data_IF_845735255696
#
_entry.id   IF_845735255696
#
_cell.length_a   1.000
_cell.length_b   1.000
_cell.length_c   1.000
_cell.angle_alpha   90.00
_cell.angle_beta   90.00
_cell.angle_gamma   90.00
#
_symmetry.space_group_name_H-M   'P 1'
#
loop_
_entity.id
_entity.type
_entity.pdbx_description
1 polymer ?
#
# COMPACT_ATOMS: atom_id res chain seq x y z
N UNK A 1 3.89 -23.01 1.04
CA UNK A 1 4.00 -21.65 0.85
C UNK A 1 4.77 -20.66 0.21
N UNK A 2 4.64 -20.15 -1.03
CA UNK A 2 5.15 -19.29 -1.44
C UNK A 2 5.70 -17.95 -0.75
N UNK A 3 6.60 -18.23 -0.31
CA UNK A 3 7.12 -16.89 0.88
C UNK A 3 6.42 -15.66 -0.05
N UNK A 4 5.53 -14.97 0.27
CA UNK A 4 5.13 -13.36 0.01
C UNK A 4 6.63 -12.61 -0.04
N UNK A 5 6.77 -11.78 -0.36
CA UNK A 5 7.99 -10.55 -0.13
C UNK A 5 7.57 -9.90 0.99
N UNK A 6 6.44 -9.75 1.09
CA UNK A 6 5.60 -8.62 1.98
C UNK A 6 4.37 -9.41 2.52
N UNK A 7 4.44 -8.88 3.96
CA UNK A 7 3.18 -9.70 4.67
C UNK A 7 1.78 -8.26 4.32
N UNK A 8 0.60 -9.21 4.26
CA UNK A 8 -0.38 -8.12 4.54
C UNK A 8 -0.41 -7.20 5.48
N UNK A 9 0.03 -7.09 6.38
CA UNK A 9 0.33 -6.34 7.69
C UNK A 9 1.26 -5.03 6.89
N UNK A 10 2.61 -5.55 6.61
CA UNK A 10 3.38 -4.94 5.48
C UNK A 10 2.49 -3.77 4.63
N UNK A 11 1.96 -4.53 3.50
CA UNK A 11 1.39 -3.71 2.89
C UNK A 11 0.36 -2.73 3.46
N UNK A 12 -0.46 -3.02 4.27
CA UNK A 12 -1.20 -1.95 4.79
C UNK A 12 -0.83 -1.25 5.44
N UNK A 13 0.27 -1.35 6.27
CA UNK A 13 1.17 -0.10 6.80
C UNK A 13 1.64 1.18 6.14
N UNK A 14 2.42 0.59 4.67
CA UNK A 14 2.55 1.61 4.05
C UNK A 14 1.23 2.28 3.23
N UNK A 15 -0.01 1.73 3.07
CA UNK A 15 -1.35 1.89 2.47
C UNK A 15 -1.95 3.63 3.66
N UNK A 16 -1.55 3.18 4.44
CA UNK A 16 -1.96 3.83 5.89
C UNK A 16 -0.79 4.79 5.77
N UNK A 17 0.00 4.34 5.71
CA UNK A 17 1.31 5.88 5.81
C UNK A 17 1.48 7.17 4.67
N UNK A 18 0.29 5.79 3.85
CA UNK A 18 -0.16 7.35 2.54
C UNK A 18 -1.28 8.09 2.72
N UNK A 19 -1.95 7.40 3.45
CA UNK A 19 -2.92 8.32 3.70
C UNK A 19 -3.11 9.03 4.58
N UNK A 20 -2.17 8.96 5.28
CA UNK A 20 -1.55 9.87 6.31
C UNK A 20 -0.71 11.40 5.88
N UNK A 21 -1.04 11.04 4.46
CA UNK A 21 -0.21 12.33 3.79
C UNK A 21 1.24 12.08 3.42
N UNK A 22 1.96 10.81 3.46
CA UNK A 22 3.53 10.16 2.72
C UNK A 22 3.07 10.11 1.33
N UNK A 23 4.35 10.58 1.08
CA UNK A 23 3.95 10.43 -0.18
C UNK A 23 4.26 9.02 -0.96
N UNK A 24 4.09 8.55 -1.73
CA UNK A 24 4.18 7.32 -2.73
C UNK A 24 5.72 7.12 -2.51
N UNK A 25 6.27 8.11 -3.63
CA UNK A 25 7.59 8.11 -4.10
C UNK A 25 8.77 7.73 -2.59
N UNK A 26 8.23 8.07 -1.85
CA UNK A 26 9.06 8.02 -0.48
C UNK A 26 9.03 7.19 0.17
N UNK A 27 7.30 6.41 0.46
CA UNK A 27 7.32 4.86 1.08
C UNK A 27 8.17 3.77 -0.12
N UNK A 28 8.15 4.18 -1.62
CA UNK A 28 8.77 3.48 -2.41
C UNK A 28 9.97 3.09 -2.32
N UNK A 29 10.99 4.15 -1.56
CA UNK A 29 12.13 4.56 -1.93
C UNK A 29 12.39 3.99 -0.23
N UNK A 30 11.33 3.60 0.84
CA UNK A 30 11.80 3.48 2.20
C UNK A 30 11.27 2.00 2.32
N UNK A 31 10.39 1.36 1.57
CA UNK A 31 10.07 -0.02 1.51
C UNK A 31 10.66 -0.72 0.55
N UNK A 32 11.32 -0.14 -0.34
CA UNK A 32 12.46 -0.77 -1.35
C UNK A 32 10.92 -1.03 -2.46
N UNK A 33 9.88 -0.93 -3.31
CA UNK A 33 8.80 -1.48 -3.76
C UNK A 33 8.51 -0.35 -5.03
N UNK A 34 8.10 -0.60 -5.84
CA UNK A 34 7.86 0.41 -6.96
C UNK A 34 6.45 1.14 -6.84
N UNK A 35 6.11 1.95 -7.67
CA UNK A 35 4.78 2.43 -7.53
C UNK A 35 3.77 1.73 -7.93
N UNK A 36 4.38 0.99 -9.05
CA UNK A 36 3.32 -0.02 -9.66
C UNK A 36 2.70 -1.04 -8.90
N UNK A 37 3.57 -1.28 -7.66
CA UNK A 37 3.43 -2.41 -7.12
C UNK A 37 2.48 -1.63 -5.62
N UNK A 38 2.66 -0.60 -5.44
CA UNK A 38 1.66 0.42 -4.27
C UNK A 38 0.30 0.10 -5.29
N UNK A 39 0.46 1.01 -6.01
CA UNK A 39 -1.03 0.90 -6.75
C UNK A 39 -2.00 -0.65 -6.94
N UNK A 40 -1.07 -1.49 -7.13
CA UNK A 40 -1.87 -2.91 -7.24
C UNK A 40 -2.23 -3.07 -5.62
N UNK A 41 -1.78 -2.86 -4.97
CA UNK A 41 -1.58 -3.26 -3.51
C UNK A 41 -3.02 -2.34 -2.82
N UNK A 42 -3.11 -1.24 -3.72
CA UNK A 42 -3.83 -0.14 -2.91
C UNK A 42 -5.07 -0.52 -3.85
N UNK A 43 -5.31 -1.18 -5.20
CA UNK A 43 -6.52 -1.80 -6.19
C UNK A 43 -6.80 -3.07 -5.07
N UNK A 44 -6.11 -3.88 -4.46
CA UNK A 44 -6.44 -5.21 -4.06
C UNK A 44 -6.88 -5.13 -2.83
N UNK A 45 -6.36 -4.12 -1.56
CA UNK A 45 -6.36 -4.09 -0.48
C UNK A 45 -7.33 -2.68 0.25
N UNK A 46 -6.93 -1.77 -0.91
CA UNK A 46 -7.77 -0.41 -0.58
C UNK A 46 -9.50 -0.53 -1.11
N UNK A 47 -9.64 -1.21 -1.88
CA UNK A 47 -11.13 -1.81 -1.95
C UNK A 47 -11.74 -2.39 -1.02
N UNK A 48 -11.07 -3.29 -0.48
CA UNK A 48 -11.35 -3.79 1.02
C UNK A 48 -11.64 -3.12 2.09
N UNK A 49 -10.50 -2.67 2.58
CA UNK A 49 -10.38 -1.40 3.80
C UNK A 49 -10.75 -0.01 3.71
N UNK A 50 -10.56 0.33 2.58
CA UNK A 50 -11.06 1.90 2.46
C UNK A 50 -12.11 1.65 1.58
N UNK A 51 -13.53 1.86 1.87
CA UNK A 51 -14.32 2.38 0.82
C UNK A 51 -14.12 3.20 0.41
N UNK A 52 -13.76 3.81 -1.10
CA UNK A 52 -13.74 5.12 -1.39
C UNK A 52 -14.69 5.83 -1.05
N UNK A 53 -13.99 6.71 0.16
CA UNK A 53 -14.67 7.81 0.95
C UNK A 53 -15.23 8.74 0.06
N UNK A 54 -16.46 8.63 -1.07
CA UNK A 54 -17.33 9.27 -1.26
C UNK A 54 -17.95 10.67 -1.03
N UNK A 55 -17.54 11.37 -1.45
CA UNK A 55 -17.80 12.59 -1.25
C UNK A 55 -19.19 12.94 -1.93
#
# INVERSE_FOLDING_TARGET
MKKQRFTEEQIIAVLKEQEAGAKVADLCRKHGISDATFYNWKAKYGAWRFPRRSA
#
